data_IF_631669844988
#
_entry.id   IF_631669844988
#
_cell.length_a   1.000
_cell.length_b   1.000
_cell.length_c   1.000
_cell.angle_alpha   90.00
_cell.angle_beta   90.00
_cell.angle_gamma   90.00
#
_symmetry.space_group_name_H-M   'P 1'
#
loop_
_entity.id
_entity.type
_entity.pdbx_description
1 polymer ?
#
# COMPACT_ATOMS: atom_id res chain seq x y z
N UNK A 1 -13.18 1.06 -28.43
CA UNK A 1 -13.42 1.26 -27.18
C UNK A 1 -11.69 0.94 -26.94
N UNK A 2 -11.04 1.82 -25.87
CA UNK A 2 -9.60 1.61 -25.29
C UNK A 2 -9.50 0.59 -24.81
N UNK A 3 -8.77 -0.48 -25.04
CA UNK A 3 -8.35 -1.47 -23.97
C UNK A 3 -8.05 -0.58 -22.52
N UNK A 4 -9.14 -1.32 -21.70
CA UNK A 4 -7.98 -1.18 -19.92
C UNK A 4 -6.83 -1.38 -20.14
N UNK A 5 -5.66 -0.29 -19.60
CA UNK A 5 -4.80 -0.89 -19.01
C UNK A 5 -4.30 -1.54 -17.92
N UNK A 6 -3.01 -2.38 -17.36
CA UNK A 6 -2.95 -3.13 -16.53
C UNK A 6 -3.43 -2.23 -15.05
N UNK A 7 -3.01 -1.12 -15.27
CA UNK A 7 -3.25 -0.25 -13.68
C UNK A 7 -4.72 -0.09 -13.73
N UNK A 8 -5.74 0.27 -14.76
CA UNK A 8 -6.67 0.06 -14.62
C UNK A 8 -7.79 -0.69 -14.67
N UNK A 9 -6.80 -2.29 -14.55
CA UNK A 9 -7.06 -3.24 -13.91
C UNK A 9 -6.88 -3.80 -12.45
N UNK A 10 -6.26 -3.15 -11.28
CA UNK A 10 -5.67 -2.88 -10.64
C UNK A 10 -6.32 -1.91 -9.88
N UNK A 11 -6.82 -0.83 -10.32
CA UNK A 11 -7.60 0.00 -9.70
C UNK A 11 -8.79 -0.41 -8.74
N UNK A 12 -9.23 -1.32 -8.74
CA UNK A 12 -10.31 -1.90 -7.71
C UNK A 12 -9.29 -2.36 -6.13
N UNK A 13 -8.49 -3.14 -6.83
CA UNK A 13 -7.62 -3.65 -5.79
C UNK A 13 -6.78 -2.55 -5.05
N UNK A 14 -6.43 -1.40 -5.54
CA UNK A 14 -6.05 -0.26 -4.98
C UNK A 14 -7.19 0.87 -4.59
N UNK A 15 -8.56 0.30 -4.97
CA UNK A 15 -9.33 1.43 -3.95
C UNK A 15 -9.58 0.81 -2.65
N UNK A 16 -8.26 1.67 -2.04
CA UNK A 16 -7.82 1.92 -0.68
C UNK A 16 -9.01 2.74 0.04
N UNK A 17 -9.44 2.79 1.33
CA UNK A 17 -10.07 3.77 2.10
C UNK A 17 -9.12 4.86 2.11
N UNK A 18 -8.42 6.11 2.30
CA UNK A 18 -7.61 6.71 3.05
C UNK A 18 -8.74 7.51 3.98
N UNK A 19 -7.65 7.29 5.44
CA UNK A 19 -8.57 7.99 6.47
C UNK A 19 -7.35 9.14 6.32
N UNK A 20 -7.68 10.60 6.58
CA UNK A 20 -7.00 11.54 7.04
C UNK A 20 -7.17 11.73 8.20
N UNK A 21 -6.03 11.81 9.09
CA UNK A 21 -5.66 11.99 10.23
C UNK A 21 -5.42 13.09 11.36
N UNK A 22 -4.10 13.57 10.36
CA UNK A 22 -3.54 14.99 10.49
C UNK A 22 -3.18 15.72 9.64
N UNK A 23 -3.52 17.13 9.96
CA UNK A 23 -2.78 18.56 8.75
C UNK A 23 -1.63 18.80 10.07
N UNK A 24 -0.64 18.93 9.93
CA UNK A 24 0.86 19.25 11.03
C UNK A 24 1.31 20.09 10.16
N UNK A 25 1.77 21.39 10.94
CA UNK A 25 2.49 22.18 11.00
C UNK A 25 3.37 22.63 11.90
N UNK A 26 4.85 22.60 11.80
CA UNK A 26 5.76 22.48 12.31
C UNK A 26 7.06 23.72 11.77
N UNK A 27 7.84 23.94 12.89
CA UNK A 27 8.83 25.16 13.33
C UNK A 27 9.51 24.07 13.05
N UNK A 28 11.13 25.06 13.36
CA UNK A 28 12.27 24.27 12.85
C UNK A 28 12.51 22.81 13.81
N UNK A 29 12.06 22.66 14.57
CA UNK A 29 12.51 21.70 15.58
C UNK A 29 11.37 20.75 16.61
N UNK A 30 11.27 19.86 15.51
CA UNK A 30 10.30 18.79 15.50
C UNK A 30 10.56 17.04 15.49
N UNK A 31 10.01 16.86 16.78
CA UNK A 31 10.24 14.90 16.01
C UNK A 31 8.32 14.23 16.35
N UNK A 32 8.20 13.30 15.66
CA UNK A 32 6.83 12.51 15.42
C UNK A 32 7.28 11.42 15.72
N UNK A 33 7.10 10.78 16.49
CA UNK A 33 7.22 9.06 16.43
C UNK A 33 5.61 8.36 15.94
N UNK A 34 5.88 7.55 15.48
CA UNK A 34 4.88 7.10 14.48
C UNK A 34 5.40 5.18 14.71
N UNK A 35 4.37 4.72 15.45
CA UNK A 35 4.33 2.86 15.84
C UNK A 35 4.12 2.29 14.96
N UNK A 36 4.30 1.16 15.07
CA UNK A 36 3.91 0.07 13.45
C UNK A 36 2.36 -0.40 13.72
N UNK A 37 1.97 0.19 12.86
CA UNK A 37 0.17 0.08 12.04
C UNK A 37 0.36 -1.84 12.58
N UNK A 38 -0.77 -2.10 12.19
CA UNK A 38 -1.65 -3.62 12.36
C UNK A 38 -1.57 -3.50 10.83
N UNK A 39 -1.52 -4.95 10.35
CA UNK A 39 -1.49 -5.97 9.05
C UNK A 39 -2.41 -5.03 7.88
N UNK A 40 -3.60 -4.09 8.41
CA UNK A 40 -4.70 -3.83 7.82
C UNK A 40 -4.24 -2.11 7.24
N UNK A 41 -3.52 -1.47 7.85
CA UNK A 41 -2.94 -0.56 7.93
C UNK A 41 -1.67 -0.02 7.04
N UNK A 42 -1.92 0.82 5.89
CA UNK A 42 -0.39 1.54 5.73
C UNK A 42 -0.98 3.14 5.70
N UNK A 43 0.48 3.60 7.06
CA UNK A 43 0.70 5.10 7.13
C UNK A 43 1.20 5.79 5.25
N UNK A 44 0.71 7.13 5.52
CA UNK A 44 1.12 7.59 4.66
C UNK A 44 1.31 9.27 4.54
N UNK A 45 2.05 9.94 4.12
CA UNK A 45 2.62 11.42 4.52
C UNK A 45 2.87 12.28 2.88
N UNK A 46 2.00 13.23 3.00
CA UNK A 46 1.91 13.99 1.69
C UNK A 46 2.92 15.60 2.46
N UNK A 47 3.97 16.05 1.88
CA UNK A 47 4.75 17.27 2.15
C UNK A 47 4.13 18.23 1.21
N UNK A 48 3.14 19.03 1.93
CA UNK A 48 2.80 19.91 1.07
C UNK A 48 3.16 21.17 1.16
N UNK A 49 4.27 21.68 1.90
CA UNK A 49 5.04 22.71 2.36
C UNK A 49 6.60 22.46 3.06
N UNK A 50 7.75 23.16 2.44
CA UNK A 50 9.06 22.82 3.05
C UNK A 50 9.55 21.45 3.34
N UNK A 51 10.21 21.30 4.14
CA UNK A 51 11.14 19.75 4.32
C UNK A 51 11.26 18.86 5.66
N UNK A 52 10.99 17.94 5.40
CA UNK A 52 11.52 16.86 6.67
C UNK A 52 12.31 15.61 6.27
N UNK A 53 12.53 15.25 7.70
CA UNK A 53 13.02 13.91 7.59
C UNK A 53 12.21 12.88 7.83
N UNK A 54 11.93 11.61 7.19
CA UNK A 54 11.68 10.40 7.92
C UNK A 54 12.64 9.39 8.10
N UNK A 55 12.65 8.89 9.17
CA UNK A 55 13.70 7.97 9.98
C UNK A 55 13.11 6.35 9.54
N UNK A 56 13.66 5.76 9.73
CA UNK A 56 12.93 3.93 9.71
C UNK A 56 14.03 3.26 10.70
N UNK A 57 13.69 2.93 12.20
CA UNK A 57 14.04 2.52 13.00
C UNK A 57 14.90 1.07 12.48
N UNK A 58 13.82 0.37 12.45
CA UNK A 58 14.16 -1.37 11.58
C UNK A 58 15.16 -1.01 10.58
N UNK A 59 15.41 -0.32 9.67
CA UNK A 59 16.05 -0.63 8.59
C UNK A 59 17.29 0.57 8.62
N UNK A 60 17.53 1.20 10.14
CA UNK A 60 18.26 2.70 9.90
C UNK A 60 18.29 3.05 8.69
N UNK A 61 17.46 3.34 8.08
CA UNK A 61 17.22 4.38 6.66
C UNK A 61 16.60 6.05 7.41
N UNK A 62 17.52 6.97 7.21
CA UNK A 62 17.01 8.00 6.57
C UNK A 62 16.31 8.67 5.63
N UNK A 63 14.93 9.25 5.02
CA UNK A 63 14.57 9.66 3.72
C UNK A 63 14.47 11.19 4.00
N UNK A 64 15.07 12.18 3.38
CA UNK A 64 14.70 13.55 3.08
C UNK A 64 13.65 13.53 2.29
N UNK A 65 12.38 14.07 2.24
CA UNK A 65 11.24 14.84 1.78
C UNK A 65 11.02 15.93 1.62
N UNK A 66 10.52 16.44 0.53
CA UNK A 66 10.84 17.59 0.62
C UNK A 66 9.06 18.61 -0.39
N UNK A 67 8.55 19.42 0.19
CA UNK A 67 6.99 19.96 -0.89
C UNK A 67 7.21 19.16 -2.23
N UNK A 68 5.82 18.28 -2.04
CA UNK A 68 5.57 17.60 -3.29
C UNK A 68 5.65 16.25 -3.16
N UNK A 69 6.70 15.70 -2.60
CA UNK A 69 6.83 14.75 -2.11
C UNK A 69 5.84 13.16 -1.47
N UNK A 70 5.68 12.43 -1.93
CA UNK A 70 4.50 11.59 -0.92
C UNK A 70 5.26 9.91 -0.74
N UNK A 71 5.14 9.99 0.99
CA UNK A 71 5.28 8.56 0.85
C UNK A 71 4.52 7.88 1.78
N UNK A 72 4.22 6.49 1.34
CA UNK A 72 3.54 5.72 1.88
C UNK A 72 4.56 4.42 2.39
N UNK A 73 4.46 4.10 3.45
CA UNK A 73 4.56 3.14 3.90
C UNK A 73 3.40 1.37 3.93
N UNK A 74 3.70 0.51 2.98
CA UNK A 74 3.04 -0.51 2.50
C UNK A 74 3.01 -1.64 3.87
N UNK A 75 3.77 -1.49 4.52
CA UNK A 75 3.70 -2.82 5.67
C UNK A 75 3.70 -2.02 6.82
N UNK A 76 3.38 -0.69 6.98
CA UNK A 76 2.74 -0.33 8.43
C UNK A 76 3.77 0.21 9.06
N UNK A 77 5.03 0.44 8.80
CA UNK A 77 6.38 0.20 9.47
C UNK A 77 7.00 1.40 10.66
N UNK A 78 7.06 1.11 11.97
CA UNK A 78 7.64 2.12 12.54
C UNK A 78 8.43 3.00 12.23
N UNK A 79 8.17 4.33 12.28
CA UNK A 79 8.71 5.20 11.83
C UNK A 79 9.16 7.00 12.73
N UNK A 80 9.79 7.58 11.95
CA UNK A 80 9.75 8.90 13.03
C UNK A 80 10.07 9.96 11.82
N UNK A 81 9.05 10.87 11.66
CA UNK A 81 9.02 12.40 11.33
C UNK A 81 9.66 13.41 11.97
N UNK A 82 10.97 14.07 11.92
CA UNK A 82 11.51 15.28 12.04
C UNK A 82 11.90 16.18 11.49
N UNK A 83 12.05 17.30 11.84
CA UNK A 83 12.68 18.35 11.39
C UNK A 83 14.04 18.13 10.44
N UNK A 84 14.88 19.11 9.68
CA UNK A 84 16.12 18.80 8.88
C UNK A 84 17.12 18.86 9.96
N UNK A 85 17.14 19.93 11.21
CA UNK A 85 17.58 20.05 12.15
C UNK A 85 17.39 19.34 13.61
N UNK A 86 16.91 18.36 13.54
CA UNK A 86 16.37 17.47 14.59
C UNK A 86 16.82 16.17 14.46
N UNK A 87 17.25 15.59 15.76
CA UNK A 87 17.68 14.24 15.64
C UNK A 87 16.84 13.38 15.46
N UNK A 88 16.51 12.20 14.99
CA UNK A 88 15.09 11.02 15.82
C UNK A 88 15.30 10.64 16.78
N UNK A 89 16.45 10.29 17.27
CA UNK A 89 16.64 10.20 19.14
C UNK A 89 16.51 11.22 20.07
N UNK A 90 15.86 12.36 19.45
CA UNK A 90 16.04 13.77 20.33
C UNK A 90 14.80 13.27 21.28
N UNK A 91 15.32 13.24 22.57
CA UNK A 91 13.96 13.17 23.37
C UNK A 91 13.88 14.79 24.12
N UNK A 92 12.90 14.99 23.67
CA UNK A 92 12.12 16.59 24.20
C UNK A 92 10.98 16.77 24.13
N UNK A 93 9.91 17.20 25.08
CA UNK A 93 9.37 17.87 24.49
C UNK A 93 9.31 18.75 23.19
N UNK A 94 8.70 18.08 22.16
CA UNK A 94 9.07 19.49 21.09
C UNK A 94 6.99 20.11 21.13
N UNK A 95 6.20 20.35 22.11
CA UNK A 95 5.42 21.09 22.28
C UNK A 95 4.11 20.38 21.45
N UNK A 96 3.89 19.46 21.07
CA UNK A 96 2.62 19.50 20.03
C UNK A 96 2.04 19.60 20.39
N UNK A 97 0.86 20.57 19.95
CA UNK A 97 -0.48 20.58 20.10
C UNK A 97 -1.28 20.01 19.45
N UNK A 98 -2.38 19.33 19.68
CA UNK A 98 -3.43 19.47 18.62
C UNK A 98 -4.65 20.27 18.84
N UNK A 99 -5.40 20.56 17.53
CA UNK A 99 -6.72 21.13 17.58
C UNK A 99 -7.49 20.43 16.45
N UNK A 100 -8.36 20.49 16.79
CA UNK A 100 -9.70 19.99 15.81
C UNK A 100 -9.76 21.62 14.94
N UNK A 101 -9.71 20.96 14.26
CA UNK A 101 -10.29 22.09 12.67
C UNK A 101 -11.75 22.07 12.05
N UNK A 102 -13.04 21.17 12.69
CA UNK A 102 -13.79 20.56 12.15
C UNK A 102 -13.77 19.48 10.94
N UNK A 103 -12.77 19.66 10.13
CA UNK A 103 -12.50 18.57 9.50
C UNK A 103 -11.64 17.63 9.78
N UNK A 104 -10.50 17.72 10.40
CA UNK A 104 -9.20 17.19 10.48
C UNK A 104 -8.44 17.23 11.79
N UNK A 105 -7.89 16.53 12.84
CA UNK A 105 -7.14 17.74 13.81
C UNK A 105 -5.99 18.18 13.27
N UNK A 106 -5.48 19.26 13.59
CA UNK A 106 -4.42 19.98 13.33
C UNK A 106 -3.39 19.56 14.53
N UNK A 107 -2.10 19.40 14.38
CA UNK A 107 -1.31 19.59 14.88
C UNK A 107 0.19 20.12 14.71
N UNK A 108 0.54 20.93 15.61
CA UNK A 108 1.64 22.05 15.82
C UNK A 108 2.52 22.33 16.51
N UNK A 109 3.52 22.43 16.43
CA UNK A 109 4.67 23.37 17.45
C UNK A 109 4.65 24.46 17.52
N UNK A 110 4.50 25.31 16.56
CA UNK A 110 4.30 26.83 16.48
C UNK A 110 3.35 27.66 16.05
N UNK A 111 3.20 28.82 16.53
CA UNK A 111 2.13 29.60 16.24
C UNK A 111 2.73 30.74 15.44
N UNK A 112 3.79 30.58 14.80
CA UNK A 112 4.23 31.45 13.98
C UNK A 112 4.94 30.76 12.56
N UNK A 113 6.14 30.95 12.15
CA UNK A 113 6.83 30.32 10.67
C UNK A 113 6.46 28.88 10.91
N UNK A 114 5.84 28.29 9.56
CA UNK A 114 6.03 26.65 9.76
C UNK A 114 7.63 26.63 8.43
N UNK A 115 8.25 25.59 8.97
CA UNK A 115 9.22 25.04 8.13
C UNK A 115 9.05 23.78 7.38
N UNK A 116 7.75 23.08 7.87
CA UNK A 116 7.23 21.86 7.22
C UNK A 116 6.02 22.23 7.79
N UNK A 117 5.40 21.40 6.61
CA UNK A 117 3.92 21.40 6.71
C UNK A 117 3.48 19.92 5.20
N UNK A 118 2.68 18.93 6.64
CA UNK A 118 2.47 17.93 5.77
C UNK A 118 0.41 17.31 6.30
N UNK A 119 0.44 17.00 5.21
CA UNK A 119 -1.10 15.93 5.32
C UNK A 119 -0.86 14.72 5.76
N UNK A 120 -0.89 13.97 7.46
CA UNK A 120 -0.87 12.42 7.24
C UNK A 120 -2.27 11.63 7.61
N UNK A 121 -2.04 10.27 7.17
CA UNK A 121 -3.26 9.76 7.10
C UNK A 121 -2.39 8.30 6.87
N UNK A 122 -3.54 7.55 6.96
CA UNK A 122 -3.57 5.96 7.01
C UNK A 122 -4.04 5.33 6.09
N UNK A 123 -4.00 4.05 5.05
CA UNK A 123 -5.14 3.61 4.28
C UNK A 123 -5.39 2.73 4.70
N UNK A 124 -6.91 1.93 4.56
CA UNK A 124 -7.39 0.76 5.20
C UNK A 124 -7.74 -0.13 4.38
N UNK A 125 -7.23 -1.42 4.44
CA UNK A 125 -7.46 -2.63 3.41
C UNK A 125 -8.23 -3.36 4.10
N UNK A 126 -9.55 -3.68 2.87
CA UNK A 126 -11.00 -4.08 3.09
C UNK A 126 -10.65 -5.62 2.85
N UNK A 127 -9.67 -6.23 1.96
CA UNK A 127 -9.22 -7.55 1.35
C UNK A 127 -7.92 -8.14 1.48
N UNK A 128 -7.70 -9.09 1.16
CA UNK A 128 -6.72 -9.98 1.47
C UNK A 128 -5.44 -9.87 0.53
N UNK A 129 -6.32 -9.61 -0.87
CA UNK A 129 -5.16 -9.39 -2.00
C UNK A 129 -4.71 -7.86 -2.17
N UNK A 130 -5.42 -7.05 -1.94
CA UNK A 130 -4.69 -5.46 -1.40
C UNK A 130 -3.49 -5.71 -0.48
N UNK A 131 -3.36 -6.18 0.63
CA UNK A 131 -1.90 -6.53 1.39
C UNK A 131 -1.31 -7.05 0.74
N UNK A 132 -1.64 -8.30 -0.33
CA UNK A 132 -0.80 -8.93 -0.51
C UNK A 132 0.50 -8.01 -1.94
N UNK A 133 -0.03 -6.76 -2.70
CA UNK A 133 0.05 -6.47 -3.28
C UNK A 133 0.98 -5.06 -2.31
N UNK A 134 0.31 -4.92 -1.29
CA UNK A 134 1.05 -3.63 -0.97
C UNK A 134 2.43 -4.03 -0.05
N UNK A 135 2.73 -5.70 0.17
CA UNK A 135 3.89 -6.08 1.00
C UNK A 135 4.84 -6.82 0.16
N UNK A 136 4.57 -6.79 -1.16
CA UNK A 136 5.49 -6.64 -2.20
C UNK A 136 6.18 -5.70 -2.61
N UNK A 137 5.29 -4.55 -2.02
CA UNK A 137 5.87 -3.48 -1.93
C UNK A 137 7.17 -2.90 -1.53
N UNK A 138 8.45 -2.35 -1.55
CA UNK A 138 9.38 -1.85 -0.35
C UNK A 138 8.84 -1.14 1.13
N UNK A 139 9.48 -1.46 1.72
CA UNK A 139 9.32 -0.49 3.77
C UNK A 139 8.69 0.71 3.06
N UNK A 140 9.52 1.34 2.30
CA UNK A 140 8.61 3.23 2.04
C UNK A 140 8.81 3.32 0.45
N UNK A 141 7.68 3.41 -0.31
CA UNK A 141 7.41 4.31 -1.25
C UNK A 141 7.54 5.06 -1.23
N UNK A 142 8.59 6.51 -2.00
CA UNK A 142 8.38 7.64 -2.18
C UNK A 142 8.34 8.08 -3.38
N UNK A 143 7.30 9.33 -3.75
CA UNK A 143 7.14 9.57 -4.95
C UNK A 143 7.34 11.44 -4.94
N UNK A 144 8.16 11.93 -5.79
CA UNK A 144 8.54 13.09 -5.92
C UNK A 144 7.56 13.81 -7.10
N UNK A 145 7.02 14.76 -6.54
CA UNK A 145 6.20 15.59 -7.38
C UNK A 145 7.67 16.39 -8.13
N UNK A 146 8.47 16.00 -8.13
CA UNK A 146 9.92 17.09 -9.17
C UNK A 146 9.98 16.64 -10.23
N UNK A 147 9.65 15.15 -10.47
CA UNK A 147 10.00 14.57 -11.17
C UNK A 147 9.17 13.18 -11.91
N UNK A 148 9.35 13.01 -13.11
CA UNK A 148 8.40 12.03 -13.90
C UNK A 148 6.88 13.00 -14.22
N UNK A 149 6.37 11.83 -15.55
CA UNK A 149 5.63 11.93 -16.62
C UNK A 149 4.34 12.66 -15.54
N UNK A 150 3.85 12.31 -14.74
CA UNK A 150 3.21 12.90 -13.73
C UNK A 150 2.97 13.47 -12.28
N UNK A 151 4.80 14.74 -12.52
CA UNK A 151 4.87 14.75 -11.49
C UNK A 151 3.75 16.52 -11.73
N UNK A 152 3.62 17.07 -12.78
CA UNK A 152 2.14 18.14 -12.62
C UNK A 152 0.96 17.73 -12.10
N UNK A 153 0.32 16.36 -12.54
CA UNK A 153 -0.96 16.04 -12.00
C UNK A 153 -0.26 15.95 -10.33
N UNK A 154 0.04 15.23 -9.62
CA UNK A 154 0.90 14.68 -8.47
C UNK A 154 0.65 16.30 -7.98
N UNK A 155 1.50 17.45 -8.03
CA UNK A 155 1.48 18.46 -7.60
C UNK A 155 -0.18 19.10 -7.31
N UNK A 156 -0.64 19.07 -8.66
CA UNK A 156 -1.86 19.90 -8.54
C UNK A 156 -2.89 18.73 -7.60
N UNK A 157 -3.31 17.59 -7.51
CA UNK A 157 -3.50 16.92 -6.41
C UNK A 157 -3.20 17.22 -5.07
N UNK A 158 -2.08 17.41 -4.86
CA UNK A 158 -1.33 17.87 -3.51
C UNK A 158 -1.72 19.41 -3.09
N UNK A 159 -1.93 19.96 -4.43
CA UNK A 159 -2.16 21.78 -3.71
C UNK A 159 -3.75 21.51 -3.56
N UNK A 160 -4.85 21.01 -4.35
CA UNK A 160 -6.41 20.78 -3.83
C UNK A 160 -6.44 20.15 -2.26
N UNK A 161 -6.04 18.95 -1.97
CA UNK A 161 -5.82 18.57 -0.78
C UNK A 161 -5.64 19.51 -0.14
N UNK A 162 -4.52 20.65 -0.34
CA UNK A 162 -4.49 21.67 0.80
C UNK A 162 -5.12 22.37 0.87
N UNK A 163 -6.20 22.97 -0.06
CA UNK A 163 -6.80 24.07 -0.46
C UNK A 163 -8.29 23.26 0.41
N UNK A 164 -8.38 22.31 -0.09
CA UNK A 164 -9.85 21.75 0.92
C UNK A 164 -9.33 21.60 2.33
N UNK A 165 -8.47 21.07 2.61
CA UNK A 165 -8.19 21.41 4.51
C UNK A 165 -7.87 22.63 4.75
N UNK A 166 -7.30 23.54 4.38
CA UNK A 166 -7.36 25.05 4.44
C UNK A 166 -8.78 25.42 4.65
N UNK A 167 -9.36 25.41 3.33
CA UNK A 167 -10.62 25.76 3.71
C UNK A 167 -11.86 25.43 4.89
N UNK A 168 -11.79 24.64 5.49
CA UNK A 168 -12.51 23.95 6.48
C UNK A 168 -14.11 24.25 6.23
N UNK A 169 -14.35 24.14 4.64
CA UNK A 169 -15.44 23.52 4.19
C UNK A 169 -16.13 22.66 4.40
N UNK A 170 -17.48 22.72 4.37
CA UNK A 170 -18.53 21.54 4.50
C UNK A 170 -17.85 20.55 4.01
N UNK A 171 -17.81 19.24 4.08
CA UNK A 171 -17.10 18.44 3.01
C UNK A 171 -15.94 17.83 2.62
N UNK A 172 -15.00 19.31 3.00
CA UNK A 172 -13.46 19.13 2.89
C UNK A 172 -12.92 17.86 2.79
N UNK A 173 -13.43 16.98 4.58
CA UNK A 173 -12.40 15.89 4.53
C UNK A 173 -13.13 15.27 3.81
N UNK A 174 -13.86 14.68 3.00
CA UNK A 174 -14.58 13.81 2.13
C UNK A 174 -13.53 14.08 0.88
N UNK A 175 -13.54 15.04 0.63
CA UNK A 175 -13.30 15.69 -1.14
C UNK A 175 -11.53 15.11 -0.83
N UNK A 176 -10.68 16.09 0.05
CA UNK A 176 -9.36 15.74 0.24
C UNK A 176 -9.16 14.56 0.26
N UNK A 177 -9.82 12.98 1.04
CA UNK A 177 -9.81 11.79 1.09
C UNK A 177 -10.21 11.26 -0.17
N UNK A 178 -10.77 11.68 -0.84
CA UNK A 178 -10.68 10.98 -2.62
C UNK A 178 -9.82 11.80 -3.61
N UNK A 179 -9.23 12.77 -3.09
CA UNK A 179 -8.00 13.56 -3.90
C UNK A 179 -7.10 12.38 -3.39
N UNK A 180 -6.99 11.83 -2.28
CA UNK A 180 -5.25 11.37 -1.74
C UNK A 180 -5.96 10.06 -2.25
N UNK A 181 -6.85 9.30 -2.48
CA UNK A 181 -6.96 7.98 -3.10
C UNK A 181 -6.43 7.83 -4.41
N UNK A 182 -6.83 9.13 -4.98
CA UNK A 182 -6.38 9.23 -6.53
C UNK A 182 -4.82 9.35 -6.19
N UNK A 183 -4.50 10.12 -5.64
CA UNK A 183 -2.44 10.45 -5.21
C UNK A 183 -2.08 9.19 -5.20
N UNK A 184 -2.70 8.33 -4.23
CA UNK A 184 -2.27 7.09 -3.67
C UNK A 184 -2.01 5.86 -5.22
N UNK A 185 -2.74 5.56 -6.20
CA UNK A 185 -3.12 4.94 -6.95
C UNK A 185 -1.94 5.52 -7.62
N UNK A 186 -1.91 7.20 -8.23
CA UNK A 186 -0.62 7.52 -8.88
C UNK A 186 0.83 6.95 -8.42
N UNK A 187 1.00 7.30 -6.91
CA UNK A 187 2.23 6.56 -6.12
C UNK A 187 2.41 5.11 -6.54
N UNK A 188 1.49 4.62 -6.53
CA UNK A 188 1.83 3.12 -6.73
C UNK A 188 2.42 2.48 -8.42
N UNK A 189 1.57 3.56 -9.33
CA UNK A 189 1.87 3.67 -10.53
C UNK A 189 3.08 3.73 -11.26
N UNK A 190 3.47 5.51 -10.19
CA UNK A 190 5.11 5.42 -10.67
C UNK A 190 5.96 4.53 -10.48
N UNK A 191 5.89 4.08 -8.79
CA UNK A 191 6.66 2.77 -8.57
C UNK A 191 6.77 2.22 -9.28
N UNK A 192 5.79 1.18 -9.86
CA UNK A 192 5.27 0.12 -10.84
C UNK A 192 6.58 0.12 -12.19
N UNK A 193 6.14 1.69 -12.64
CA UNK A 193 6.72 2.08 -13.71
C UNK A 193 8.99 2.22 -13.95
N UNK A 194 8.79 2.82 -12.42
CA UNK A 194 10.07 3.23 -12.19
C UNK A 194 10.67 1.83 -11.95
N UNK A 195 10.50 0.81 -11.09
CA UNK A 195 11.21 -0.30 -10.32
C UNK A 195 11.50 -1.21 -10.89
N UNK A 196 13.00 -1.27 -11.13
CA UNK A 196 13.20 -2.97 -11.33
C UNK A 196 12.98 -3.56 -10.56
N UNK A 197 11.71 -4.44 -10.50
CA UNK A 197 11.46 -5.43 -9.39
C UNK A 197 11.65 -6.08 -9.37
N UNK A 198 12.55 -7.64 -8.66
CA UNK A 198 12.99 -8.64 -8.10
C UNK A 198 11.68 -9.25 -7.63
N UNK A 199 10.85 -8.97 -7.27
CA UNK A 199 9.56 -9.16 -6.82
C UNK A 199 8.48 -9.87 -7.97
N UNK A 200 8.29 -10.97 -8.43
CA UNK A 200 7.68 -11.61 -9.40
C UNK A 200 6.44 -11.15 -9.16
N UNK A 201 5.22 -10.90 -8.17
CA UNK A 201 3.79 -10.34 -8.29
C UNK A 201 4.02 -8.77 -8.68
N UNK A 202 4.99 -7.81 -8.58
CA UNK A 202 5.03 -6.43 -9.14
C UNK A 202 5.67 -6.51 -10.53
N UNK A 203 6.35 -7.16 -10.84
CA UNK A 203 7.09 -7.37 -12.58
C UNK A 203 5.72 -7.53 -13.15
N UNK A 204 4.81 -8.81 -13.06
CA UNK A 204 3.68 -9.59 -13.48
C UNK A 204 2.60 -8.02 -13.54
N UNK A 205 2.00 -7.77 -12.52
CA UNK A 205 1.65 -6.04 -12.00
C UNK A 205 1.99 -5.09 -12.86
N UNK A 206 2.84 -5.02 -13.25
CA UNK A 206 3.48 -4.01 -14.26
C UNK A 206 3.56 -4.19 -15.25
N UNK A 207 3.18 -5.35 -15.63
CA UNK A 207 2.87 -5.94 -17.49
C UNK A 207 1.64 -6.15 -18.04
N UNK A 208 1.27 -5.28 -19.17
CA UNK A 208 -0.01 -4.73 -19.54
C UNK A 208 -0.88 -6.14 -19.51
N UNK A 209 -0.30 -7.30 -19.75
CA UNK A 209 -1.44 -8.48 -20.13
C UNK A 209 -1.30 -9.15 -18.81
N UNK A 210 0.02 -9.64 -18.31
CA UNK A 210 -0.31 -10.05 -17.20
C UNK A 210 -0.68 -9.94 -15.33
N UNK A 211 -0.39 -8.26 -16.02
CA UNK A 211 -1.20 -7.33 -14.79
C UNK A 211 -2.76 -7.90 -14.64
N UNK A 212 -3.66 -7.69 -15.51
CA UNK A 212 -5.16 -7.98 -16.26
C UNK A 212 -5.16 -9.28 -15.27
N UNK A 213 -4.37 -10.29 -15.57
CA UNK A 213 -4.98 -11.55 -14.91
C UNK A 213 -4.81 -12.21 -13.78
N UNK A 214 -3.03 -11.10 -13.22
CA UNK A 214 -3.31 -11.31 -11.69
C UNK A 214 -4.02 -10.24 -11.02
N UNK A 215 -4.53 -9.62 -11.73
CA UNK A 215 -5.45 -8.40 -10.84
C UNK A 215 -7.34 -9.21 -10.91
N UNK A 216 -7.58 -10.01 -11.62
CA UNK A 216 -8.73 -11.01 -11.77
C UNK A 216 -8.67 -11.75 -10.69
N UNK A 217 -7.03 -12.35 -10.57
CA UNK A 217 -6.73 -13.72 -9.61
C UNK A 217 -7.01 -13.30 -8.53
N UNK A 218 -6.51 -11.96 -8.54
CA UNK A 218 -6.41 -11.32 -6.58
C UNK A 218 -8.26 -11.11 -6.35
N UNK A 219 -9.01 -10.50 -7.24
CA UNK A 219 -10.29 -10.31 -6.97
C UNK A 219 -10.67 -11.22 -7.02
N UNK A 220 -10.94 -12.34 -7.56
CA UNK A 220 -11.63 -13.56 -7.41
C UNK A 220 -10.86 -14.91 -7.30
N UNK A 221 -10.08 -14.95 -6.20
CA UNK A 221 -9.03 -16.19 -5.65
C UNK A 221 -9.49 -17.51 -5.55
N UNK A 222 -10.62 -17.43 -5.41
CA UNK A 222 -11.87 -18.84 -5.06
C UNK A 222 -12.35 -19.39 -6.73
N UNK A 223 -12.62 -18.58 -7.25
CA UNK A 223 -12.73 -18.84 -9.39
C UNK A 223 -12.01 -19.59 -9.37
N UNK A 224 -12.67 -20.94 -9.79
CA UNK A 224 -12.21 -21.76 -10.41
C UNK A 224 -11.39 -21.73 -12.28
N UNK A 225 -10.29 -20.43 -11.83
CA UNK A 225 -9.77 -19.84 -13.69
C UNK A 225 -9.23 -21.01 -14.30
N UNK A 226 -9.88 -21.11 -15.27
CA UNK A 226 -9.05 -21.56 -16.77
C UNK A 226 -7.81 -20.62 -17.00
N UNK A 227 -7.00 -21.63 -18.18
CA UNK A 227 -6.15 -21.02 -18.46
C UNK A 227 -6.92 -19.73 -19.84
N UNK A 228 -7.73 -20.54 -20.04
CA UNK A 228 -8.28 -19.99 -21.16
C UNK A 228 -9.02 -18.52 -20.97
N UNK A 229 -9.37 -18.38 -19.85
CA UNK A 229 -10.22 -17.46 -19.29
C UNK A 229 -9.29 -16.28 -18.65
N UNK A 230 -8.06 -16.69 -17.97
CA UNK A 230 -6.98 -15.59 -17.84
C UNK A 230 -6.53 -14.90 -19.27
N UNK A 231 -6.01 -15.75 -20.43
CA UNK A 231 -5.65 -15.13 -21.38
C UNK A 231 -6.81 -14.57 -22.07
N UNK A 232 -8.36 -14.75 -22.19
CA UNK A 232 -9.69 -13.88 -21.82
C UNK A 232 -9.11 -12.26 -21.72
N UNK A 233 -9.06 -12.64 -20.27
CA UNK A 233 -9.13 -11.59 -19.36
C UNK A 233 -7.73 -10.36 -19.62
N UNK A 234 -6.69 -11.08 -19.86
CA UNK A 234 -5.31 -10.75 -20.01
C UNK A 234 -5.82 -10.08 -21.62
N UNK A 235 -6.54 -10.35 -22.66
CA UNK A 235 -6.51 -10.01 -24.18
C UNK A 235 -5.63 -10.63 -24.80
N UNK A 236 -4.86 -11.54 -24.15
CA UNK A 236 -3.55 -12.37 -24.89
C UNK A 236 -3.89 -13.73 -25.69
N UNK A 237 -3.25 -14.31 -26.41
CA UNK A 237 -3.43 -15.82 -26.69
C UNK A 237 -2.29 -16.61 -25.17
N UNK A 238 -3.25 -17.91 -24.91
CA UNK A 238 -2.64 -18.77 -23.78
C UNK A 238 -1.09 -19.07 -23.96
N UNK A 239 -0.36 -18.87 -25.45
CA UNK A 239 1.04 -18.97 -25.16
C UNK A 239 1.77 -17.85 -24.44
N UNK A 240 0.97 -16.84 -25.14
CA UNK A 240 1.73 -15.48 -25.22
C UNK A 240 2.01 -15.40 -23.23
N UNK A 241 0.65 -15.52 -22.67
CA UNK A 241 0.61 -15.35 -21.53
C UNK A 241 1.34 -16.15 -20.23
N UNK A 242 1.54 -17.42 -20.98
CA UNK A 242 2.62 -18.47 -20.34
C UNK A 242 4.17 -18.45 -19.98
N UNK A 243 4.11 -17.41 -21.46
CA UNK A 243 5.44 -17.00 -22.00
C UNK A 243 6.00 -15.93 -21.06
N UNK A 244 4.76 -14.30 -20.66
CA UNK A 244 5.17 -13.54 -19.70
C UNK A 244 5.27 -14.20 -18.45
N UNK A 245 4.64 -14.84 -17.71
CA UNK A 245 4.22 -15.68 -16.29
C UNK A 245 5.59 -16.35 -16.01
N UNK A 246 6.07 -17.17 -17.10
CA UNK A 246 7.86 -17.64 -17.33
C UNK A 246 8.76 -16.69 -17.26
N UNK A 247 8.87 -15.45 -17.91
CA UNK A 247 9.66 -14.28 -17.71
C UNK A 247 9.40 -14.01 -16.45
N UNK A 248 8.60 -13.54 -15.70
CA UNK A 248 8.74 -12.33 -14.86
C UNK A 248 8.31 -13.18 -13.60
N UNK A 249 7.97 -14.26 -13.06
CA UNK A 249 7.79 -15.14 -12.20
C UNK A 249 8.39 -16.56 -12.29
N UNK A 250 8.62 -17.09 -13.20
CA UNK A 250 9.82 -18.58 -13.43
C UNK A 250 8.66 -19.49 -13.13
N UNK A 251 7.59 -19.27 -13.02
CA UNK A 251 6.09 -20.08 -12.93
C UNK A 251 4.79 -19.91 -13.75
N UNK A 252 4.23 -20.76 -14.43
CA UNK A 252 3.37 -20.79 -14.88
C UNK A 252 1.76 -19.74 -14.85
N UNK A 253 0.85 -19.34 -15.29
CA UNK A 253 -0.47 -18.63 -14.67
C UNK A 253 -1.10 -19.70 -13.65
N UNK A 254 -1.88 -20.61 -13.78
CA UNK A 254 -2.03 -21.55 -13.08
C UNK A 254 -1.14 -21.78 -11.60
N UNK A 255 -0.05 -22.12 -11.65
CA UNK A 255 1.03 -22.14 -10.50
C UNK A 255 1.15 -20.83 -9.84
N UNK A 256 1.06 -19.87 -10.32
CA UNK A 256 1.07 -18.63 -9.51
C UNK A 256 0.05 -18.30 -9.06
N UNK A 257 -1.44 -18.76 -9.92
CA UNK A 257 -2.52 -18.87 -8.89
C UNK A 257 -2.33 -19.51 -7.61
N UNK A 258 -2.05 -20.64 -7.68
CA UNK A 258 -1.95 -21.63 -6.69
C UNK A 258 -0.94 -21.12 -5.05
N UNK A 259 0.09 -20.46 -6.07
CA UNK A 259 0.88 -19.41 -4.85
C UNK A 259 0.25 -18.79 -4.30
N UNK A 260 -0.47 -17.91 -5.23
CA UNK A 260 -1.46 -16.99 -4.40
C UNK A 260 -2.76 -17.14 -3.58
N UNK A 261 -3.50 -18.27 -3.75
CA UNK A 261 -4.51 -18.83 -3.02
C UNK A 261 -4.12 -18.93 -1.51
N UNK A 262 -2.34 -19.86 -1.55
CA UNK A 262 -1.57 -20.01 -0.45
C UNK A 262 -1.20 -18.89 0.16
N UNK A 263 -0.88 -18.20 -0.18
CA UNK A 263 -0.53 -16.62 0.68
C UNK A 263 -1.74 -16.16 1.20
N UNK A 264 -2.78 -15.71 0.65
CA UNK A 264 -4.05 -15.25 1.12
C UNK A 264 -4.86 -15.84 2.49
N UNK A 265 -4.34 -17.04 2.13
CA UNK A 265 -4.59 -18.37 3.06
C UNK A 265 -3.51 -18.31 4.23
N UNK A 266 -2.26 -18.27 4.31
CA UNK A 266 -1.53 -17.75 5.02
C UNK A 266 -1.81 -16.61 6.16
N UNK A 267 -2.33 -15.58 4.78
CA UNK A 267 -2.71 -14.20 6.18
C UNK A 267 -3.85 -14.02 6.68
N UNK A 268 -4.94 -14.96 6.26
CA UNK A 268 -5.92 -14.90 6.96
C UNK A 268 -5.92 -15.59 8.32
N UNK A 269 -5.03 -16.74 8.10
CA UNK A 269 -4.60 -17.92 9.38
C UNK A 269 -4.32 -17.13 10.46
N UNK A 270 -3.21 -15.88 10.13
CA UNK A 270 -2.61 -14.98 11.30
C UNK A 270 -3.15 -14.15 11.98
N UNK A 271 -4.08 -13.37 10.94
CA UNK A 271 -5.46 -12.79 11.78
C UNK A 271 -6.59 -13.06 12.18
N UNK A 272 -7.11 -14.26 11.58
CA UNK A 272 -8.17 -14.06 12.11
C UNK A 272 -8.42 -15.80 12.54
N UNK A 273 -9.43 -16.28 13.55
CA UNK A 273 -9.72 -17.31 14.74
C UNK A 273 -11.17 -18.15 13.68
N UNK A 274 -11.14 -17.99 12.05
CA UNK A 274 -12.09 -18.73 11.52
C UNK A 274 -11.82 -20.23 11.28
N UNK A 275 -12.65 -20.92 10.96
CA UNK A 275 -12.67 -22.61 10.70
C UNK A 275 -11.54 -22.57 9.16
N UNK A 276 -10.75 -23.64 9.32
CA UNK A 276 -10.18 -23.88 8.06
C UNK A 276 -10.11 -24.15 6.96
N UNK A 277 -11.73 -24.89 6.95
CA UNK A 277 -12.60 -25.46 5.97
C UNK A 277 -12.91 -24.10 5.16
N UNK A 278 -13.24 -22.92 6.23
CA UNK A 278 -14.08 -21.63 5.25
C UNK A 278 -12.41 -20.52 4.14
N UNK A 279 -11.40 -20.97 5.26
CA UNK A 279 -10.49 -20.57 4.69
C UNK A 279 -10.15 -20.69 3.10
N UNK A 280 -10.31 -22.44 3.54
CA UNK A 280 -9.68 -23.20 2.26
C UNK A 280 -11.00 -22.97 1.09
N UNK A 281 -11.99 -23.04 1.44
CA UNK A 281 -13.14 -22.70 0.34
C UNK A 281 -13.01 -21.24 -0.35
N UNK A 282 -12.79 -20.19 0.37
CA UNK A 282 -12.63 -19.39 0.19
C UNK A 282 -11.38 -18.81 -0.93
N UNK A 283 -10.22 -19.54 -0.76
CA UNK A 283 -9.08 -19.23 -1.49
C UNK A 283 -9.48 -20.77 -2.72
N UNK A 284 -10.82 -21.05 -3.10
CA UNK A 284 -10.72 -22.23 -4.01
C UNK A 284 -10.12 -23.57 -3.64
N UNK A 285 -10.09 -24.26 -2.66
CA UNK A 285 -10.09 -26.11 -2.44
C UNK A 285 -11.56 -25.85 -2.11
N UNK A 286 -11.16 -27.60 -3.01
CA UNK A 286 -12.80 -28.71 -2.67
C UNK A 286 -12.44 -29.17 -1.42
N UNK A 287 -11.61 -29.40 -0.73
CA UNK A 287 -11.57 -29.44 0.76
C UNK A 287 -10.57 -29.04 1.70
N UNK A 288 -10.81 -29.07 2.72
CA UNK A 288 -9.32 -28.77 3.91
C UNK A 288 -8.12 -29.69 3.54
N UNK A 289 -8.71 -31.27 3.35
CA UNK A 289 -7.11 -32.05 3.56
C UNK A 289 -6.75 -31.66 1.70
N UNK A 290 -7.08 -31.29 1.04
CA UNK A 290 -6.50 -30.65 -0.08
C UNK A 290 -5.82 -29.64 0.11
N UNK A 291 -6.22 -28.47 0.43
CA UNK A 291 -5.51 -27.31 0.96
C UNK A 291 -4.51 -27.50 2.07
N UNK A 292 -4.52 -28.18 3.05
CA UNK A 292 -3.53 -28.29 4.49
C UNK A 292 -2.37 -29.19 3.49
N UNK A 293 -2.62 -30.31 2.86
CA UNK A 293 -1.63 -31.25 2.06
C UNK A 293 -0.92 -29.88 0.94
N UNK A 294 -1.62 -29.15 0.38
CA UNK A 294 -0.33 -27.78 -0.46
C UNK A 294 0.00 -26.39 0.49
N UNK A 295 -0.43 -26.50 1.64
CA UNK A 295 -0.18 -25.55 2.55
C UNK A 295 1.12 -26.27 3.24
N UNK A 296 1.21 -27.21 3.47
CA UNK A 296 2.43 -28.14 4.04
C UNK A 296 3.55 -28.45 3.14
N UNK A 297 2.81 -28.49 2.06
CA UNK A 297 4.02 -28.71 0.96
C UNK A 297 5.39 -27.29 0.85
N UNK A 298 4.26 -26.08 0.83
CA UNK A 298 4.53 -24.65 0.38
C UNK A 298 5.56 -24.15 1.75
N UNK A 299 4.75 -24.85 2.58
CA UNK A 299 5.56 -23.60 4.04
C UNK A 299 6.18 -25.13 5.26
N UNK A 300 6.64 -26.05 4.58
CA UNK A 300 6.65 -26.93 5.66
C UNK A 300 5.88 -27.39 7.12
N UNK A 301 4.89 -26.49 7.12
CA UNK A 301 4.05 -26.23 8.87
C UNK A 301 2.50 -27.00 8.26
N UNK A 302 2.03 -27.45 8.58
CA UNK A 302 0.18 -27.36 9.16
C UNK A 302 -0.36 -25.92 9.09
N UNK A 303 -1.71 -25.72 8.36
CA UNK A 303 -2.46 -24.39 8.35
C UNK A 303 -2.39 -24.00 10.26
N UNK A 304 -2.86 -25.01 10.86
CA UNK A 304 -3.31 -24.68 12.19
C UNK A 304 -1.71 -24.56 13.26
N UNK A 305 -0.62 -25.22 12.95
CA UNK A 305 0.70 -24.68 13.43
C UNK A 305 0.93 -23.27 13.11
N UNK A 306 0.55 -23.05 11.83
CA UNK A 306 0.90 -21.27 11.21
C UNK A 306 0.21 -20.70 11.84
N UNK A 307 -0.66 -20.43 12.17
CA UNK A 307 -2.09 -20.10 13.48
C UNK A 307 -1.56 -19.90 14.53
N UNK A 308 -1.32 -20.87 15.42
CA UNK A 308 -0.17 -20.58 16.55
C UNK A 308 0.40 -19.54 16.49
N UNK A 309 1.68 -19.86 15.38
CA UNK A 309 2.69 -18.83 15.43
C UNK A 309 3.02 -17.73 15.85
N UNK A 310 1.54 -16.96 15.04
CA UNK A 310 1.15 -16.14 14.29
C UNK A 310 0.53 -15.06 15.64
N UNK A 311 0.40 -15.94 17.14
CA UNK A 311 -0.53 -15.28 18.30
C UNK A 311 0.60 -14.86 19.16
N UNK A 312 1.82 -15.42 19.08
CA UNK A 312 3.12 -15.47 20.55
C UNK A 312 3.72 -14.13 20.32
N UNK A 313 4.13 -13.21 18.85
CA UNK A 313 4.42 -11.92 18.65
C UNK A 313 3.02 -10.91 18.29
#
# INVERSE_FOLDING_TARGET
MTQPDALSGLAPLLRVRPELQYVCRFGAQWAAPHSAEVESWAPFHIVTDGACVMHLPESGRSIQLRTGDVVLLPRGSAHIMHGLTTSPTASGPFGIASRDNGAILVKSNTDGETNAQLVCGRLRFEHAGQNLVLSALPEAVVVSAAEGDDALLIRRLIAFVKEELDGGRPGAAAIASDLASALLVMVVRAHLETARTSDSLLALLGHPQAGRAVAAMLEAPGKAWTLDELACVAHSSRASLVRVFRKCARIAPLAFLTELRLEIARRKLAGSGRPLADIAAEVGYQSESAFSRAFQLRYGVRPGEARLCSRDH
#
